data_IF_713555313628
#
_entry.id   IF_713555313628
#
_cell.length_a   1.000
_cell.length_b   1.000
_cell.length_c   1.000
_cell.angle_alpha   90.00
_cell.angle_beta   90.00
_cell.angle_gamma   90.00
#
_symmetry.space_group_name_H-M   'P 1'
#
loop_
_entity.id
_entity.type
_entity.pdbx_description
1 polymer ?
#
# COMPACT_ATOMS: atom_id res chain seq x y z
N UNK A 1 12.03 16.85 5.91
CA UNK A 1 10.58 17.05 4.69
C UNK A 1 9.88 15.90 6.15
N UNK A 2 8.73 16.01 7.19
CA UNK A 2 8.85 14.60 8.04
C UNK A 2 7.70 13.63 6.67
N UNK A 3 8.15 12.46 6.78
CA UNK A 3 7.36 11.41 6.25
C UNK A 3 5.99 11.26 7.08
N UNK A 4 5.07 11.68 5.62
CA UNK A 4 3.61 11.64 5.86
C UNK A 4 3.39 10.67 6.14
N UNK A 5 2.40 10.03 7.29
CA UNK A 5 1.85 9.06 7.84
C UNK A 5 0.26 8.57 7.69
N UNK A 6 -0.39 9.46 6.78
CA UNK A 6 -1.64 9.94 6.76
C UNK A 6 -2.70 7.92 6.89
N UNK A 7 -1.87 6.82 7.23
CA UNK A 7 -2.89 5.74 7.61
C UNK A 7 -2.08 5.39 8.88
N UNK A 8 -1.36 6.29 9.83
CA UNK A 8 -0.68 5.74 11.23
C UNK A 8 -0.05 4.36 11.03
N UNK A 9 0.51 4.04 9.86
CA UNK A 9 0.78 2.66 9.24
C UNK A 9 2.27 2.37 9.70
N UNK A 10 3.08 3.07 10.36
CA UNK A 10 4.01 3.19 10.31
C UNK A 10 4.32 2.59 12.26
N UNK A 11 5.19 1.53 11.95
CA UNK A 11 5.67 0.87 13.19
C UNK A 11 6.72 0.63 13.82
N UNK A 12 7.32 0.72 14.50
CA UNK A 12 8.71 -0.10 14.89
C UNK A 12 8.81 -1.32 15.54
N UNK A 13 9.79 -2.12 15.40
CA UNK A 13 10.29 -3.55 15.93
C UNK A 13 11.43 -4.14 15.57
N UNK A 14 12.11 -4.69 16.89
CA UNK A 14 13.57 -4.79 17.04
C UNK A 14 13.83 -6.39 16.50
N UNK A 15 14.65 -6.06 15.50
CA UNK A 15 15.03 -6.96 14.68
C UNK A 15 16.44 -8.31 15.53
N UNK A 16 16.32 -7.70 16.64
CA UNK A 16 17.94 -8.66 17.54
C UNK A 16 19.05 -7.46 17.14
N UNK A 17 19.43 -7.01 15.86
CA UNK A 17 20.14 -6.25 15.02
C UNK A 17 20.17 -4.76 15.73
N UNK A 18 18.70 -4.63 16.14
CA UNK A 18 18.64 -2.94 16.32
C UNK A 18 16.70 -2.86 15.83
N UNK A 19 16.24 -1.66 16.13
CA UNK A 19 15.23 -0.94 15.75
C UNK A 19 15.08 -0.96 13.97
N UNK A 20 14.11 -1.60 13.82
CA UNK A 20 13.73 -1.39 12.16
C UNK A 20 12.18 -1.16 12.06
N UNK A 21 12.13 0.19 11.01
CA UNK A 21 10.61 0.34 10.77
C UNK A 21 9.68 -0.59 9.73
N UNK A 22 9.00 -0.49 10.26
CA UNK A 22 7.76 -1.28 8.88
C UNK A 22 6.03 -0.68 8.69
N UNK A 23 5.71 -0.74 7.32
CA UNK A 23 4.38 -0.13 7.44
C UNK A 23 3.57 -1.42 7.59
N UNK A 24 2.31 -1.41 8.56
CA UNK A 24 1.51 -2.34 8.57
C UNK A 24 0.68 -2.11 8.02
N UNK A 25 0.75 -3.64 7.06
CA UNK A 25 -1.34 -3.89 6.49
C UNK A 25 -2.17 -3.80 7.50
N UNK A 26 -2.28 -4.29 8.53
CA UNK A 26 -2.91 -4.45 9.02
C UNK A 26 -3.63 -3.07 10.05
N UNK A 27 -3.11 -2.07 9.73
CA UNK A 27 -3.85 -0.58 9.93
C UNK A 27 -5.11 -0.42 9.39
N UNK A 28 -4.65 -0.93 7.77
CA UNK A 28 -5.71 -0.59 6.87
C UNK A 28 -6.65 -1.67 6.95
N UNK A 29 -6.60 -2.84 7.62
CA UNK A 29 -7.76 -3.46 8.20
C UNK A 29 -8.48 -3.22 9.30
N UNK A 30 -7.94 -2.63 10.29
CA UNK A 30 -8.29 -1.59 11.96
C UNK A 30 -9.18 -0.12 11.12
N UNK A 31 -8.56 0.22 10.28
CA UNK A 31 -9.30 1.47 9.55
C UNK A 31 -10.61 0.98 8.52
N UNK A 32 -10.53 -0.74 8.27
CA UNK A 32 -12.38 -0.67 7.75
C UNK A 32 -11.66 -0.47 6.53
N UNK A 33 -10.60 -0.61 5.90
CA UNK A 33 -10.53 -0.32 4.00
C UNK A 33 -10.29 -1.33 3.54
N UNK A 34 -10.11 -2.51 3.84
CA UNK A 34 -9.43 -3.66 3.35
C UNK A 34 -9.63 -5.34 4.35
N UNK A 35 -9.47 -6.10 3.78
CA UNK A 35 -9.34 -7.61 4.34
C UNK A 35 -7.51 -8.38 3.68
N UNK A 36 -6.64 -7.71 4.43
CA UNK A 36 -5.64 -8.10 3.31
C UNK A 36 -5.04 -9.52 3.05
N UNK A 37 -6.06 -10.39 4.15
CA UNK A 37 -5.34 -11.66 3.73
C UNK A 37 -6.74 -12.20 2.66
N UNK A 38 -7.46 -11.17 2.25
CA UNK A 38 -8.62 -11.99 0.41
C UNK A 38 -7.64 -11.26 -0.54
N UNK A 39 -6.66 -10.55 -0.29
CA UNK A 39 -5.76 -9.85 -1.37
C UNK A 39 -4.69 -10.85 -1.80
N UNK A 40 -4.65 -11.07 -3.07
CA UNK A 40 -2.97 -11.54 -3.62
C UNK A 40 -2.46 -11.19 -3.53
N UNK A 41 -1.17 -11.96 -2.70
CA UNK A 41 0.52 -11.41 -2.26
C UNK A 41 0.81 -10.66 -3.23
N UNK A 42 0.92 -10.74 -4.54
CA UNK A 42 1.52 -9.41 -5.47
C UNK A 42 0.50 -8.15 -5.22
N UNK A 43 -0.59 -7.91 -5.05
CA UNK A 43 -1.41 -6.82 -4.56
C UNK A 43 -1.19 -6.28 -3.14
N UNK A 44 -0.54 -7.50 -2.24
CA UNK A 44 -0.18 -7.03 -0.97
C UNK A 44 1.45 -6.40 -0.99
N UNK A 45 2.11 -6.53 -1.85
CA UNK A 45 3.38 -6.19 -2.21
C UNK A 45 3.02 -4.59 -2.73
N UNK A 46 2.31 -4.65 -4.34
CA UNK A 46 2.10 -3.19 -4.37
C UNK A 46 1.31 -2.44 -3.48
N UNK A 47 0.31 -2.79 -2.68
CA UNK A 47 0.06 -2.01 -1.23
C UNK A 47 0.37 -1.38 -0.45
N UNK A 48 1.93 -2.29 -0.04
CA UNK A 48 2.71 -1.80 0.81
C UNK A 48 3.67 -0.87 0.44
N UNK A 49 3.90 -1.45 -0.88
CA UNK A 49 4.37 0.01 -1.20
C UNK A 49 3.91 1.33 -1.67
N UNK A 50 2.49 1.46 -1.88
CA UNK A 50 1.85 2.53 -2.25
C UNK A 50 1.70 3.25 -0.23
N UNK A 51 1.19 2.29 0.56
CA UNK A 51 1.35 2.79 1.78
C UNK A 51 2.84 3.29 2.40
N UNK A 52 3.90 2.37 1.95
CA UNK A 52 4.70 3.44 2.58
C UNK A 52 5.40 4.31 1.76
N UNK A 53 4.96 5.01 0.54
CA UNK A 53 5.31 6.25 -0.26
C UNK A 53 4.42 7.13 -0.47
N UNK A 54 3.34 6.61 0.04
CA UNK A 54 2.24 7.85 0.55
C UNK A 54 2.53 9.58 0.86
N UNK A 55 3.09 10.34 -0.17
CA UNK A 55 3.38 11.47 0.07
C UNK A 55 2.62 12.93 -0.26
N UNK A 56 1.08 12.29 -0.39
CA UNK A 56 0.30 13.11 -1.25
C UNK A 56 0.71 13.98 -2.40
N UNK A 57 1.35 13.74 -2.88
CA UNK A 57 1.99 14.16 -4.59
C UNK A 57 2.12 12.83 -5.59
N UNK A 58 3.17 12.15 -5.26
CA UNK A 58 3.80 10.81 -6.10
C UNK A 58 2.72 9.51 -5.68
N UNK A 59 2.16 9.45 -4.77
CA UNK A 59 1.20 8.59 -4.26
C UNK A 59 0.48 9.41 -3.40
N UNK A 60 -0.86 9.16 -3.81
CA UNK A 60 -1.84 9.67 -3.13
C UNK A 60 -2.46 9.28 -1.99
N UNK A 61 -3.31 9.53 -1.20
CA UNK A 61 -3.76 8.35 -0.10
C UNK A 61 -4.94 7.36 -1.02
N UNK A 62 -5.68 8.15 -2.08
CA UNK A 62 -6.87 7.48 -2.97
C UNK A 62 -6.22 6.48 -3.40
N UNK A 63 -4.55 6.16 -4.35
CA UNK A 63 -4.02 5.28 -5.09
C UNK A 63 -4.24 3.88 -3.69
N UNK A 64 -3.94 4.18 -2.58
CA UNK A 64 -3.76 3.15 -1.13
C UNK A 64 -5.27 2.73 -1.45
N UNK A 65 -6.25 3.42 -1.12
CA UNK A 65 -7.90 3.21 -1.30
C UNK A 65 -8.23 2.25 -2.15
N UNK A 66 -7.61 2.82 -3.76
CA UNK A 66 -7.77 1.80 -4.65
C UNK A 66 -7.40 0.54 -4.69
N UNK A 67 -6.03 0.14 -4.12
CA UNK A 67 -5.74 -1.12 -3.89
C UNK A 67 -6.14 -1.72 -2.89
N UNK A 68 -6.75 -1.31 -1.91
CA UNK A 68 -7.54 -1.93 -0.75
C UNK A 68 -8.61 -2.65 -1.10
N UNK A 69 -9.16 -1.94 -1.85
CA UNK A 69 -10.35 -2.56 -2.46
C UNK A 69 -10.47 -3.30 -3.55
N UNK A 70 -8.97 -4.12 -4.13
CA UNK A 70 -8.85 -4.72 -5.16
C UNK A 70 -9.71 -5.78 -4.90
N UNK A 71 -10.37 -6.46 -5.74
CA UNK A 71 -11.45 -7.83 -6.11
C UNK A 71 -11.00 -8.13 -7.72
N UNK A 72 -10.99 -9.67 -7.72
CA UNK A 72 -10.64 -10.03 -8.65
C UNK A 72 -11.71 -10.12 -9.92
N UNK A 73 -12.99 -9.65 -9.56
CA UNK A 73 -14.28 -9.34 -10.55
C UNK A 73 -14.45 -8.34 -10.97
N UNK A 74 -13.35 -6.86 -10.42
CA UNK A 74 -13.30 -5.71 -11.28
C UNK A 74 -12.22 -4.99 -11.05
N UNK A 75 -10.47 -6.02 -11.20
CA UNK A 75 -9.85 -6.21 -11.17
C UNK A 75 -8.99 -4.77 -10.71
N UNK A 76 -9.44 -4.20 -10.05
CA UNK A 76 -9.15 -2.38 -10.15
C UNK A 76 -9.23 -1.85 -11.12
N UNK A 77 -10.09 -1.99 -12.71
CA UNK A 77 -10.16 -1.67 -13.78
C UNK A 77 -11.92 -1.74 -13.77
N UNK A 78 -12.57 -0.86 -13.53
CA UNK A 78 -14.01 -0.46 -14.48
C UNK A 78 -14.83 0.76 -13.29
N UNK A 79 -14.77 1.65 -14.34
CA UNK A 79 -16.27 1.93 -14.69
C UNK A 79 -16.10 2.13 -16.24
N UNK A 80 -15.78 1.33 -17.10
CA UNK A 80 -15.68 0.94 -18.70
C UNK A 80 -14.25 1.14 -19.39
N UNK A 81 -13.95 -0.40 -19.27
CA UNK A 81 -12.83 -0.38 -20.36
C UNK A 81 -11.67 0.27 -19.97
N UNK A 82 -11.36 1.20 -18.81
CA UNK A 82 -9.84 1.73 -19.16
C UNK A 82 -9.68 1.20 -17.42
N UNK A 83 -8.32 1.02 -17.42
CA UNK A 83 -7.73 0.64 -16.35
C UNK A 83 -8.05 1.89 -14.91
N UNK A 84 -7.57 1.32 -13.26
CA UNK A 84 -7.06 2.68 -12.79
C UNK A 84 -5.72 2.48 -12.34
N UNK A 85 -5.00 3.19 -13.31
CA UNK A 85 -3.66 3.37 -13.26
C UNK A 85 -3.33 3.40 -11.51
N UNK A 86 -2.31 2.89 -11.34
CA UNK A 86 -1.36 2.83 -9.85
C UNK A 86 0.39 3.03 -9.93
N UNK A 87 0.37 4.08 -9.01
CA UNK A 87 1.97 4.42 -8.81
C UNK A 87 2.69 3.65 -8.41
N UNK A 88 3.92 2.73 -8.64
CA UNK A 88 4.63 1.80 -8.30
C UNK A 88 6.17 2.13 -8.32
N UNK A 89 6.61 2.45 -7.25
CA UNK A 89 7.84 2.60 -6.70
C UNK A 89 8.34 1.36 -6.42
N UNK A 90 9.65 0.84 -7.08
CA UNK A 90 10.67 -0.66 -6.68
C UNK A 90 11.47 -0.11 -6.06
N UNK A 91 11.58 -1.10 -5.30
CA UNK A 91 12.09 -0.91 -4.16
C UNK A 91 14.24 -0.58 -4.62
N UNK A 92 14.39 -1.45 -5.99
CA UNK A 92 15.66 -1.28 -6.44
C UNK A 92 15.42 -1.60 -7.97
N UNK A 93 16.71 -1.38 -8.80
CA UNK A 93 17.04 -1.81 -10.11
C UNK A 93 18.12 -2.56 -9.89
N UNK A 94 17.79 -3.59 -10.88
CA UNK A 94 19.29 -4.39 -11.00
C UNK A 94 19.78 -4.29 -13.20
N UNK A 95 21.22 -3.86 -12.89
CA UNK A 95 21.70 -3.24 -14.19
C UNK A 95 22.07 -4.67 -15.33
#
# INVERSE_FOLDING_TARGET
>A
MAKTDPFAARDTFDTGAGPAAIYRLSKLEEAGLTVVNDLPFSIRVLLESCLRNCDGFVVEEKDVQNLANWTASRGVLAPGDAGVEIPFKPARVVL
#
